data_IF_933747032140
#
_entry.id   IF_933747032140
#
_cell.length_a   1.000
_cell.length_b   1.000
_cell.length_c   1.000
_cell.angle_alpha   90.00
_cell.angle_beta   90.00
_cell.angle_gamma   90.00
#
_symmetry.space_group_name_H-M   'P 1'
#
loop_
_entity.id
_entity.type
_entity.pdbx_description
1 polymer ?
#
# COMPACT_ATOMS: atom_id res chain seq x y z
N UNK A 1 -34.45 24.83 1.38
CA UNK A 1 -33.86 23.18 1.69
C UNK A 1 -33.13 22.42 0.71
N UNK A 2 -32.68 22.58 -0.21
CA UNK A 2 -31.81 21.28 -0.88
C UNK A 2 -29.91 21.78 -0.90
N UNK A 3 -29.51 21.01 0.37
CA UNK A 3 -28.00 21.18 0.49
C UNK A 3 -27.60 20.42 -0.96
N UNK A 4 -27.16 20.95 -2.19
CA UNK A 4 -26.36 20.07 -3.03
C UNK A 4 -24.90 20.37 -2.14
N UNK A 5 -24.79 19.20 -1.13
CA UNK A 5 -23.16 19.44 -1.11
C UNK A 5 -22.20 18.61 -2.02
N UNK A 6 -21.52 19.57 -2.74
CA UNK A 6 -20.23 18.94 -3.75
C UNK A 6 -19.52 17.98 -2.94
N UNK A 7 -19.65 17.00 -2.86
CA UNK A 7 -18.68 15.72 -2.46
C UNK A 7 -17.58 16.41 -2.99
N UNK A 8 -16.94 17.07 -1.96
CA UNK A 8 -15.00 17.56 -2.05
C UNK A 8 -14.57 16.16 -2.30
N UNK A 9 -14.42 15.66 -3.15
CA UNK A 9 -13.31 14.44 -3.88
C UNK A 9 -12.62 15.08 -3.76
N UNK A 10 -11.41 15.35 -2.43
CA UNK A 10 -10.23 15.51 -3.21
C UNK A 10 -9.62 14.37 -3.42
N UNK A 11 -9.68 14.38 -5.19
CA UNK A 11 -8.53 13.74 -5.94
C UNK A 11 -7.29 14.31 -6.14
N UNK A 12 -6.48 13.81 -4.89
CA UNK A 12 -5.21 14.69 -4.87
C UNK A 12 -4.52 13.67 -6.28
N UNK A 13 -4.80 14.77 -7.51
CA UNK A 13 -3.88 14.48 -8.55
C UNK A 13 -2.26 14.28 -8.45
N UNK A 14 -1.63 13.21 -9.09
CA UNK A 14 -0.93 13.10 -9.47
C UNK A 14 0.57 12.50 -8.64
N UNK A 15 0.59 11.32 -7.74
CA UNK A 15 1.51 10.05 -7.79
C UNK A 15 1.15 9.35 -8.47
N UNK A 16 1.89 8.94 -10.10
CA UNK A 16 1.51 7.64 -10.51
C UNK A 16 2.21 6.48 -9.56
N UNK A 17 1.72 6.26 -8.19
CA UNK A 17 2.41 5.33 -7.58
C UNK A 17 1.65 3.90 -7.52
N UNK A 18 2.09 2.87 -8.58
CA UNK A 18 1.57 1.69 -8.55
C UNK A 18 1.91 0.85 -7.18
N UNK A 19 0.54 0.73 -6.40
CA UNK A 19 0.66 -0.59 -5.70
C UNK A 19 1.37 -1.44 -5.78
N UNK A 20 2.25 -2.24 -5.36
CA UNK A 20 2.77 -3.49 -4.74
C UNK A 20 1.81 -4.36 -4.41
N UNK A 21 1.33 -5.25 -4.60
CA UNK A 21 0.80 -6.29 -3.49
C UNK A 21 1.73 -7.32 -3.06
N UNK A 22 2.20 -8.14 -2.27
CA UNK A 22 2.73 -8.80 -2.27
C UNK A 22 2.61 -9.83 -0.51
N UNK A 23 3.27 -10.92 -0.69
CA UNK A 23 2.93 -11.62 1.05
C UNK A 23 4.16 -11.25 1.91
N UNK A 24 3.73 -11.46 3.29
CA UNK A 24 5.08 -11.13 3.95
C UNK A 24 5.45 -12.35 4.37
N UNK A 25 6.43 -12.55 4.38
CA UNK A 25 7.36 -13.93 4.61
C UNK A 25 7.35 -14.21 5.73
N UNK A 26 7.58 -13.62 6.69
CA UNK A 26 6.78 -14.32 8.40
C UNK A 26 6.03 -14.71 8.57
N UNK A 27 4.57 -13.86 7.76
CA UNK A 27 3.43 -14.38 8.23
C UNK A 27 2.69 -14.88 7.56
N UNK A 28 2.84 -14.82 6.64
CA UNK A 28 1.84 -14.86 5.13
C UNK A 28 1.02 -13.78 4.89
N UNK A 29 1.09 -12.38 5.44
CA UNK A 29 0.12 -11.32 5.52
C UNK A 29 -0.18 -10.48 4.43
N UNK A 30 -1.08 -10.21 3.25
CA UNK A 30 -0.64 -9.61 2.63
C UNK A 30 -0.76 -7.78 2.71
N UNK A 31 0.36 -7.65 2.04
CA UNK A 31 1.35 -6.42 2.43
C UNK A 31 1.11 -5.20 0.72
N UNK A 32 0.52 -4.51 1.13
CA UNK A 32 0.58 -3.31 -0.14
C UNK A 32 1.69 -2.65 0.52
N UNK A 33 2.87 -2.19 -0.81
CA UNK A 33 3.41 -1.25 -0.36
C UNK A 33 3.30 -0.62 -1.59
N UNK A 34 3.86 0.86 -1.63
CA UNK A 34 4.05 1.71 -2.95
C UNK A 34 5.24 1.47 -3.57
N UNK A 35 5.45 1.43 -4.90
CA UNK A 35 6.90 1.60 -6.21
C UNK A 35 7.79 2.86 -5.17
N UNK A 36 6.95 3.89 -4.64
CA UNK A 36 8.21 4.43 -3.80
C UNK A 36 8.55 4.12 -2.65
N UNK A 37 8.16 3.16 -1.74
CA UNK A 37 8.42 2.92 -0.66
C UNK A 37 9.59 1.62 -0.83
N UNK A 38 10.91 1.70 -0.11
CA UNK A 38 12.12 0.88 0.08
C UNK A 38 11.55 -0.42 0.89
N UNK A 39 10.50 -0.20 2.11
CA UNK A 39 10.07 -0.88 2.89
C UNK A 39 9.53 -1.05 3.74
N UNK A 40 8.69 -1.48 4.25
CA UNK A 40 7.23 -1.70 5.16
C UNK A 40 7.25 -2.48 6.55
N UNK A 41 6.69 -2.06 7.12
CA UNK A 41 6.40 -2.86 9.03
C UNK A 41 5.23 -3.87 8.31
N UNK A 42 5.43 -5.18 8.58
CA UNK A 42 4.21 -5.66 8.55
C UNK A 42 3.16 -5.48 9.57
N UNK A 43 1.41 -5.22 9.57
CA UNK A 43 1.10 -4.89 10.67
C UNK A 43 0.40 -6.28 11.45
N UNK A 44 1.01 -7.37 11.03
CA UNK A 44 0.35 -8.41 11.36
C UNK A 44 1.60 -8.85 12.75
N UNK A 45 2.84 -9.00 12.20
CA UNK A 45 3.76 -9.78 12.98
C UNK A 45 4.63 -8.73 12.92
N UNK A 46 4.92 -7.42 12.64
CA UNK A 46 6.00 -6.17 13.22
C UNK A 46 7.14 -6.82 12.52
N UNK A 47 7.25 -7.44 11.25
CA UNK A 47 8.19 -7.89 10.50
C UNK A 47 8.60 -6.78 9.85
N UNK A 48 9.91 -6.23 9.46
CA UNK A 48 10.34 -4.95 8.16
C UNK A 48 10.20 -5.77 7.28
N UNK A 49 9.53 -5.87 6.30
CA UNK A 49 9.39 -6.66 4.46
C UNK A 49 9.90 -5.01 3.55
N UNK A 50 11.19 -5.53 2.84
CA UNK A 50 11.59 -4.83 1.77
C UNK A 50 11.29 -4.57 0.35
N UNK A 51 11.31 -3.79 -0.32
CA UNK A 51 10.78 -3.76 -1.79
C UNK A 51 10.98 -4.58 -2.60
N UNK A 52 12.22 -5.59 -2.56
CA UNK A 52 12.88 -6.88 -2.87
C UNK A 52 12.32 -7.87 -2.16
N UNK A 53 12.05 -8.15 -0.84
CA UNK A 53 10.87 -9.44 -0.30
C UNK A 53 9.87 -9.13 -0.61
N UNK A 54 9.06 -8.35 -0.84
CA UNK A 54 8.03 -8.19 -1.08
C UNK A 54 7.82 -7.97 -3.31
N UNK A 55 9.00 -8.08 -3.90
CA UNK A 55 8.73 -8.22 -5.46
C UNK A 55 9.45 -10.10 -5.60
N UNK A 56 9.93 -10.70 -4.86
CA UNK A 56 10.30 -12.17 -4.55
C UNK A 56 8.87 -12.46 -4.51
N UNK A 57 8.10 -12.22 -3.25
CA UNK A 57 6.81 -12.90 -2.87
C UNK A 57 5.53 -11.76 -3.42
N UNK A 58 5.89 -11.52 -4.53
CA UNK A 58 4.29 -11.05 -5.29
C UNK A 58 3.44 -11.55 -5.40
N UNK A 59 2.19 -11.62 -5.15
CA UNK A 59 0.98 -12.35 -6.01
C UNK A 59 -0.14 -11.26 -7.01
#
# INVERSE_FOLDING_TARGET
MNEERPLKGCAVEGRNVSPITCRCPGCGEELEMFSDDSKITCPKCGREVTIEECRANRI
#
